data_IF_897244439176
#
_entry.id   IF_897244439176
#
_cell.length_a   1.000
_cell.length_b   1.000
_cell.length_c   1.000
_cell.angle_alpha   90.00
_cell.angle_beta   90.00
_cell.angle_gamma   90.00
#
_symmetry.space_group_name_H-M   'P 1'
#
loop_
_entity.id
_entity.type
_entity.pdbx_description
1 polymer ?
#
# COMPACT_ATOMS: atom_id res chain seq x y z
N UNK A 1 25.05 -6.90 -9.90
CA UNK A 1 24.26 -7.48 -10.58
C UNK A 1 23.96 -7.50 -12.13
N UNK A 2 24.30 -8.47 -13.36
CA UNK A 2 24.85 -7.86 -13.93
C UNK A 2 23.17 -7.60 -15.24
N UNK A 3 22.12 -7.73 -14.82
CA UNK A 3 20.99 -7.39 -15.52
C UNK A 3 19.56 -6.81 -13.95
N UNK A 4 20.07 -5.77 -13.54
CA UNK A 4 19.70 -5.30 -12.54
C UNK A 4 17.83 -5.40 -12.08
N UNK A 5 18.24 -5.15 -10.81
CA UNK A 5 16.96 -5.79 -10.12
C UNK A 5 15.77 -5.31 -10.53
N UNK A 6 15.15 -3.98 -11.70
CA UNK A 6 14.54 -3.38 -11.89
C UNK A 6 13.79 -4.49 -13.44
N UNK A 7 15.07 -4.97 -13.68
CA UNK A 7 14.51 -5.91 -15.18
C UNK A 7 14.28 -7.07 -14.58
N UNK A 8 14.83 -7.88 -13.23
CA UNK A 8 14.29 -9.18 -13.01
C UNK A 8 12.84 -8.92 -12.27
N UNK A 9 12.64 -8.17 -11.94
CA UNK A 9 11.23 -7.36 -10.81
C UNK A 9 10.69 -7.94 -11.50
N UNK A 10 10.78 -6.96 -12.86
CA UNK A 10 9.55 -6.82 -14.29
C UNK A 10 9.06 -8.26 -14.50
N UNK A 11 10.02 -8.86 -14.69
CA UNK A 11 9.71 -10.22 -15.80
C UNK A 11 9.21 -11.07 -13.95
N UNK A 12 9.62 -11.33 -13.37
CA UNK A 12 8.95 -11.35 -11.78
C UNK A 12 7.70 -11.33 -11.95
N UNK A 13 7.08 -10.26 -11.69
CA UNK A 13 5.75 -9.81 -11.75
C UNK A 13 4.97 -10.15 -12.46
N UNK A 14 5.25 -10.08 -13.94
CA UNK A 14 4.61 -10.98 -15.26
C UNK A 14 4.61 -12.44 -15.11
N UNK A 15 5.75 -13.15 -14.97
CA UNK A 15 5.47 -14.66 -14.45
C UNK A 15 4.51 -14.57 -13.85
N UNK A 16 4.32 -13.94 -12.56
CA UNK A 16 3.41 -14.11 -11.37
C UNK A 16 2.17 -14.08 -11.85
N UNK A 17 1.47 -13.15 -12.33
CA UNK A 17 0.27 -12.54 -13.18
C UNK A 17 0.00 -13.95 -14.19
N UNK A 18 0.69 -13.86 -15.09
CA UNK A 18 1.03 -15.32 -15.89
C UNK A 18 0.21 -16.45 -15.17
N UNK A 19 0.79 -16.48 -14.29
CA UNK A 19 0.69 -18.19 -13.79
C UNK A 19 -0.66 -17.86 -12.71
N UNK A 20 -0.76 -16.61 -12.29
CA UNK A 20 -2.48 -16.42 -11.57
C UNK A 20 -3.52 -16.89 -12.77
N UNK A 21 -3.37 -15.87 -14.02
CA UNK A 21 -4.37 -16.66 -15.15
C UNK A 21 -4.13 -17.71 -15.55
N UNK A 22 -3.11 -18.38 -15.91
CA UNK A 22 -3.09 -19.57 -16.22
C UNK A 22 -3.69 -20.44 -15.15
N UNK A 23 -3.60 -20.42 -13.44
CA UNK A 23 -4.68 -21.25 -12.90
C UNK A 23 -5.55 -21.10 -12.69
N UNK A 24 -6.54 -19.48 -13.52
CA UNK A 24 -8.06 -18.95 -13.42
C UNK A 24 -8.17 -18.52 -11.85
N UNK A 25 -7.04 -18.02 -11.38
CA UNK A 25 -7.41 -17.36 -9.98
C UNK A 25 -6.93 -16.02 -10.05
N UNK A 26 -7.77 -15.63 -9.44
CA UNK A 26 -6.96 -14.06 -8.56
C UNK A 26 -5.95 -13.90 -8.25
N UNK A 27 -5.12 -13.10 -8.41
CA UNK A 27 -3.97 -12.89 -8.43
C UNK A 27 -3.20 -12.74 -6.48
N UNK A 28 -4.19 -12.07 -5.87
CA UNK A 28 -3.77 -12.48 -4.37
C UNK A 28 -4.18 -13.82 -4.36
N UNK A 29 -4.98 -14.72 -4.74
CA UNK A 29 -4.98 -15.77 -4.33
C UNK A 29 -3.80 -16.84 -4.71
N UNK A 30 -3.32 -16.51 -6.19
CA UNK A 30 -2.30 -16.71 -6.32
C UNK A 30 -0.87 -16.68 -5.91
N UNK A 31 -0.67 -15.74 -5.11
CA UNK A 31 0.29 -15.20 -4.32
C UNK A 31 -0.11 -16.06 -3.13
N UNK A 32 -1.12 -16.27 -2.56
CA UNK A 32 -1.38 -16.53 -1.55
C UNK A 32 -0.92 -18.40 -1.41
N UNK A 33 -1.48 -19.04 -2.12
CA UNK A 33 -0.80 -20.17 -2.62
C UNK A 33 0.33 -20.68 -2.72
N UNK A 34 1.24 -19.64 -3.64
CA UNK A 34 2.44 -19.59 -3.81
C UNK A 34 3.53 -19.35 -2.39
N UNK A 35 2.98 -18.44 -0.98
CA UNK A 35 3.17 -18.48 0.24
C UNK A 35 2.75 -19.35 0.96
N UNK A 36 1.91 -20.28 0.73
CA UNK A 36 1.34 -21.48 1.52
C UNK A 36 0.37 -20.94 2.84
N UNK A 37 -0.18 -19.45 2.52
CA UNK A 37 -1.29 -18.84 3.41
C UNK A 37 -3.28 -19.56 2.62
N UNK A 38 -3.70 -20.25 3.76
CA UNK A 38 -4.78 -20.05 3.71
C UNK A 38 -5.63 -19.55 3.82
N UNK A 39 -5.53 -18.52 4.93
CA UNK A 39 -6.48 -17.26 5.56
C UNK A 39 -5.94 -16.01 4.45
N UNK A 40 -6.76 -15.65 3.62
CA UNK A 40 -6.76 -13.88 3.19
C UNK A 40 -7.02 -13.06 4.08
N UNK A 41 -6.02 -11.97 4.51
CA UNK A 41 -7.05 -11.08 5.46
C UNK A 41 -6.32 -9.52 4.54
N UNK A 42 -7.64 -8.94 4.81
CA UNK A 42 -7.29 -7.32 4.35
C UNK A 42 -6.30 -6.64 5.47
N UNK A 43 -5.32 -5.29 5.02
CA UNK A 43 -4.17 -4.92 6.04
C UNK A 43 -5.49 -3.77 6.62
N UNK A 44 -4.87 -3.53 7.74
CA UNK A 44 -5.12 -2.05 8.02
C UNK A 44 -4.16 -1.10 6.81
N UNK A 45 -4.55 -0.32 6.29
CA UNK A 45 -4.48 0.86 5.40
C UNK A 45 -3.32 1.99 6.43
N UNK A 46 -2.32 2.11 5.80
CA UNK A 46 -1.32 3.70 6.85
C UNK A 46 -1.15 4.62 5.22
N UNK A 47 -1.95 5.45 5.76
CA UNK A 47 -2.24 6.77 4.79
C UNK A 47 -0.93 7.54 5.46
N UNK A 48 -0.15 8.52 4.47
CA UNK A 48 0.96 8.95 4.46
C UNK A 48 -0.21 10.25 3.97
N UNK A 49 0.14 11.32 5.35
CA UNK A 49 -0.76 12.48 5.09
C UNK A 49 -0.08 13.86 5.79
N UNK A 50 1.03 13.70 6.17
CA UNK A 50 2.43 14.57 5.85
C UNK A 50 3.49 14.60 5.59
N UNK A 51 4.29 15.40 4.95
CA UNK A 51 5.72 14.71 4.45
C UNK A 51 6.68 15.80 4.62
N UNK A 52 7.81 15.27 5.14
CA UNK A 52 9.17 15.87 5.74
C UNK A 52 10.34 15.14 5.16
N UNK A 53 11.49 15.77 5.55
CA UNK A 53 12.26 15.31 5.24
C UNK A 53 13.04 15.06 3.65
N UNK A 54 13.58 14.35 2.66
CA UNK A 54 13.61 14.53 1.56
C UNK A 54 12.78 14.29 0.59
N UNK A 55 11.37 14.06 1.17
CA UNK A 55 10.38 14.29 0.66
C UNK A 55 9.70 15.58 0.53
N UNK A 56 10.06 16.30 1.19
CA UNK A 56 9.55 17.88 1.20
C UNK A 56 10.84 18.63 1.79
N UNK A 57 10.62 20.02 1.08
CA UNK A 57 11.35 20.92 1.43
C UNK A 57 11.16 22.52 2.49
N UNK A 58 10.78 21.56 3.59
CA UNK A 58 10.28 21.89 4.89
C UNK A 58 11.14 21.87 5.75
N UNK A 59 10.86 22.31 7.44
CA UNK A 59 11.84 21.79 8.65
C UNK A 59 11.87 21.42 8.81
N UNK A 60 10.57 19.59 8.29
CA UNK A 60 10.40 18.64 9.17
C UNK A 60 11.73 17.87 8.90
N UNK A 61 12.04 17.30 9.78
CA UNK A 61 13.12 16.47 9.22
C UNK A 61 12.28 14.91 9.56
N UNK A 62 11.15 14.71 10.04
CA UNK A 62 10.84 13.34 9.57
C UNK A 62 10.20 13.23 8.19
N UNK A 63 10.28 11.92 7.68
CA UNK A 63 10.00 12.16 6.28
C UNK A 63 8.43 11.63 6.07
N UNK A 64 7.89 10.70 6.80
CA UNK A 64 6.19 10.63 6.94
C UNK A 64 5.63 10.33 8.04
N UNK A 65 4.47 11.22 8.10
CA UNK A 65 3.43 10.96 8.98
C UNK A 65 2.40 10.13 8.77
N UNK A 66 2.19 9.12 9.49
CA UNK A 66 0.75 8.57 9.05
C UNK A 66 -0.06 8.13 9.82
N UNK A 67 -1.56 8.23 8.86
CA UNK A 67 -2.53 7.61 10.09
C UNK A 67 -2.88 6.15 9.53
N UNK A 68 -3.11 5.56 10.95
CA UNK A 68 -3.50 4.01 10.75
C UNK A 68 -5.45 3.92 11.42
N UNK A 69 -6.15 3.65 10.13
CA UNK A 69 -7.33 3.30 11.25
C UNK A 69 -7.78 2.04 12.13
N UNK A 70 -7.07 1.90 12.40
CA UNK A 70 -7.15 0.02 13.37
C UNK A 70 -8.37 -0.29 13.98
N UNK A 71 -9.38 0.92 14.46
CA UNK A 71 -10.37 0.86 14.75
C UNK A 71 -11.53 0.82 13.83
N UNK A 72 -11.34 0.09 12.38
CA UNK A 72 -12.67 0.38 11.34
C UNK A 72 -12.99 -1.22 11.31
N UNK A 73 -13.80 -1.53 11.25
CA UNK A 73 -14.57 -2.94 11.43
C UNK A 73 -14.27 -3.87 9.33
N UNK A 74 -13.79 -2.95 8.47
CA UNK A 74 -13.41 -3.28 7.08
C UNK A 74 -12.79 -2.51 6.33
N UNK A 75 -11.90 -2.99 5.38
CA UNK A 75 -11.20 -2.42 4.44
C UNK A 75 -11.94 -1.10 3.78
N UNK A 76 -13.36 -0.83 3.51
CA UNK A 76 -14.09 0.18 3.05
C UNK A 76 -14.19 0.89 4.06
N UNK A 77 -14.67 0.48 5.55
CA UNK A 77 -15.16 1.76 6.24
C UNK A 77 -12.86 2.63 6.98
N UNK A 78 -11.96 1.84 6.49
CA UNK A 78 -10.83 1.92 6.59
C UNK A 78 -10.24 3.27 5.84
N UNK A 79 -10.85 2.53 4.48
CA UNK A 79 -10.76 3.91 3.50
C UNK A 79 -11.73 5.22 3.40
N UNK A 80 -12.79 4.89 4.66
CA UNK A 80 -13.61 5.93 4.58
C UNK A 80 -12.95 7.30 5.59
N UNK A 81 -12.80 6.36 6.43
CA UNK A 81 -12.01 6.85 7.83
C UNK A 81 -10.52 7.90 7.21
N UNK A 82 -9.69 7.22 6.72
CA UNK A 82 -8.40 7.65 6.01
C UNK A 82 -9.08 9.06 5.14
N UNK A 83 -9.73 8.69 4.05
CA UNK A 83 -9.86 9.85 3.39
C UNK A 83 -10.51 10.84 4.19
N UNK A 84 -11.54 10.88 4.76
CA UNK A 84 -11.98 12.45 5.53
C UNK A 84 -11.18 12.81 6.11
N UNK A 85 -10.59 11.92 7.54
CA UNK A 85 -8.98 12.46 8.33
C UNK A 85 -8.25 13.26 6.96
N UNK A 86 -8.02 12.81 5.81
CA UNK A 86 -6.80 13.59 5.04
C UNK A 86 -7.30 14.48 4.44
N UNK A 87 -8.66 14.86 3.87
CA UNK A 87 -9.57 16.07 3.28
C UNK A 87 -9.64 17.10 4.70
N UNK A 88 -10.13 16.47 5.85
CA UNK A 88 -10.08 17.52 6.79
C UNK A 88 -8.37 18.21 7.19
N UNK A 89 -7.58 17.33 7.42
CA UNK A 89 -6.15 17.83 7.61
C UNK A 89 -5.71 18.51 6.29
N UNK A 90 -6.33 18.78 4.85
CA UNK A 90 -6.28 19.93 4.02
C UNK A 90 -6.80 21.00 4.52
N UNK A 91 -7.88 21.21 4.79
CA UNK A 91 -8.70 22.19 5.39
C UNK A 91 -7.75 23.30 6.58
N UNK A 92 -7.50 22.34 7.33
CA UNK A 92 -6.60 23.06 8.77
C UNK A 92 -5.52 23.35 8.28
N UNK A 93 -4.57 22.92 7.24
CA UNK A 93 -3.16 23.46 6.70
C UNK A 93 -3.64 24.36 5.84
N UNK A 94 -4.34 24.45 5.29
CA UNK A 94 -5.08 25.65 4.46
C UNK A 94 -5.01 26.96 5.18
N UNK A 95 -5.65 26.41 6.45
CA UNK A 95 -6.06 27.72 7.05
C UNK A 95 -4.85 28.11 7.79
#
# INVERSE_FOLDING_TARGET
>A
GKLGANAILGVSLAVCKAGAEHKNLPLYKYIANLAGNEKIILPVPAFNVINGGSHAGNKLAMQEFMILPTGASTFTEAMKMGTEVYHHLKNVIKS
#
